data_IF_029877810599
#
_entry.id   IF_029877810599
#
_cell.length_a   1.000
_cell.length_b   1.000
_cell.length_c   1.000
_cell.angle_alpha   90.00
_cell.angle_beta   90.00
_cell.angle_gamma   90.00
#
_symmetry.space_group_name_H-M   'P 1'
#
loop_
_entity.id
_entity.type
_entity.pdbx_description
1 polymer ?
#
# COMPACT_ATOMS: atom_id res chain seq x y z
N UNK A 1 18.83 7.20 1.89
CA UNK A 1 17.49 7.44 1.22
C UNK A 1 16.57 5.91 1.46
N UNK A 2 17.03 5.48 1.20
CA UNK A 2 15.33 3.83 1.17
C UNK A 2 15.62 2.86 2.40
N UNK A 3 16.53 3.04 3.50
CA UNK A 3 15.75 2.68 4.63
C UNK A 3 15.20 3.60 5.22
N UNK A 4 15.18 5.16 5.44
CA UNK A 4 14.09 6.30 5.71
C UNK A 4 13.16 6.15 5.16
N UNK A 5 12.88 6.30 3.76
CA UNK A 5 11.48 5.81 3.55
C UNK A 5 10.72 4.67 3.90
N UNK A 6 11.57 3.72 4.00
CA UNK A 6 11.25 2.21 4.78
C UNK A 6 10.86 2.22 6.27
N UNK A 7 11.43 3.07 6.94
CA UNK A 7 11.07 3.42 8.12
C UNK A 7 9.89 4.35 8.39
N UNK A 8 9.64 5.29 7.42
CA UNK A 8 8.71 6.26 7.34
C UNK A 8 7.62 5.29 7.05
N UNK A 9 7.57 4.52 5.92
CA UNK A 9 6.76 3.48 5.54
C UNK A 9 5.85 2.60 6.68
N UNK A 10 6.67 2.40 7.54
CA UNK A 10 6.80 1.57 8.43
C UNK A 10 5.54 2.40 9.60
N UNK A 11 6.30 3.36 10.21
CA UNK A 11 5.20 4.36 11.40
C UNK A 11 3.95 4.73 10.47
N UNK A 12 4.23 4.71 8.97
CA UNK A 12 2.87 5.88 8.83
C UNK A 12 1.73 4.20 8.83
N UNK A 13 2.16 2.94 8.42
CA UNK A 13 1.27 1.78 8.44
C UNK A 13 0.55 1.82 10.20
N UNK A 14 1.08 1.85 10.92
CA UNK A 14 1.15 1.60 12.85
C UNK A 14 -0.12 2.92 12.50
N UNK A 15 0.37 3.85 11.93
CA UNK A 15 -1.03 5.01 12.38
C UNK A 15 -2.43 4.80 11.61
N UNK A 16 -2.02 4.65 10.38
CA UNK A 16 -3.53 3.71 9.28
C UNK A 16 -3.97 2.55 10.18
N UNK A 17 -3.54 2.23 10.86
CA UNK A 17 -4.08 0.69 11.43
C UNK A 17 -4.84 1.62 12.57
N UNK A 18 -4.12 2.34 13.28
CA UNK A 18 -4.79 3.58 14.25
C UNK A 18 -5.97 4.16 14.09
N UNK A 19 -7.20 3.74 13.24
CA UNK A 19 -8.30 4.90 12.31
C UNK A 19 -9.15 5.31 13.47
N UNK A 20 -9.32 4.30 14.46
CA UNK A 20 -10.16 5.07 15.85
C UNK A 20 -10.26 5.94 16.78
N UNK A 21 -8.76 5.80 16.75
CA UNK A 21 -7.57 7.14 17.16
C UNK A 21 -7.47 8.24 16.25
N UNK A 22 -7.09 8.41 14.99
CA UNK A 22 -6.72 8.94 13.94
C UNK A 22 -8.17 9.73 13.40
N UNK A 23 -8.69 9.18 13.35
CA UNK A 23 -10.17 9.47 12.74
C UNK A 23 -9.83 9.54 11.24
N UNK A 24 -11.14 10.12 10.56
CA UNK A 24 -11.32 10.04 8.87
C UNK A 24 -10.13 11.00 8.58
N UNK A 25 -10.36 12.38 8.61
CA UNK A 25 -9.50 13.11 7.59
C UNK A 25 -8.04 12.73 7.87
N UNK A 26 -7.59 12.64 8.88
CA UNK A 26 -6.03 12.27 9.31
C UNK A 26 -5.94 11.03 8.65
N UNK A 27 -6.53 10.06 9.15
CA UNK A 27 -6.52 8.87 8.05
C UNK A 27 -6.55 9.03 6.35
N UNK A 28 -7.11 9.67 5.82
CA UNK A 28 -7.08 9.75 3.97
C UNK A 28 -5.89 10.24 3.68
N UNK A 29 -5.24 11.09 4.47
CA UNK A 29 -4.34 12.09 4.43
C UNK A 29 -2.99 11.16 4.84
N UNK A 30 -3.17 10.77 5.50
CA UNK A 30 -2.13 9.73 6.24
C UNK A 30 -2.04 8.51 4.94
N UNK A 31 -3.03 8.16 4.28
CA UNK A 31 -2.99 7.36 3.57
C UNK A 31 -2.82 7.41 2.39
N UNK A 32 -2.77 8.89 1.80
CA UNK A 32 -2.03 9.54 0.80
C UNK A 32 -0.97 9.80 0.67
N UNK A 33 -0.44 10.08 2.00
CA UNK A 33 1.07 10.19 1.96
C UNK A 33 1.67 8.46 2.08
N UNK A 34 1.02 7.41 2.38
CA UNK A 34 1.31 6.58 2.50
C UNK A 34 2.14 6.17 1.01
N UNK A 35 0.94 6.43 0.46
CA UNK A 35 0.57 6.00 -1.29
C UNK A 35 2.09 6.49 -1.88
N UNK A 36 2.45 7.87 -1.89
CA UNK A 36 3.12 8.73 -2.48
C UNK A 36 4.36 7.83 -1.70
N UNK A 37 4.61 7.58 -0.59
CA UNK A 37 6.22 6.38 0.00
C UNK A 37 6.20 5.17 -0.73
N UNK A 38 5.05 4.48 -1.18
CA UNK A 38 5.18 3.28 -2.14
C UNK A 38 5.73 3.62 -2.93
N UNK A 39 5.04 4.60 -3.73
CA UNK A 39 5.63 5.16 -5.05
C UNK A 39 6.79 5.25 -5.11
N UNK A 40 7.63 6.23 -4.13
CA UNK A 40 8.61 6.23 -4.13
C UNK A 40 10.00 5.35 -3.80
N UNK A 41 9.18 4.50 -2.96
CA UNK A 41 9.88 3.29 -2.40
C UNK A 41 10.60 2.38 -4.06
N UNK A 42 8.99 1.92 -4.56
CA UNK A 42 8.99 1.00 -6.26
C UNK A 42 10.15 2.07 -6.85
N UNK A 43 10.31 3.41 -7.19
CA UNK A 43 11.16 4.18 -8.10
C UNK A 43 12.71 3.97 -7.31
N UNK A 44 13.02 3.74 -6.58
CA UNK A 44 14.11 3.56 -5.47
C UNK A 44 14.40 2.23 -5.85
N UNK A 45 13.40 0.94 -6.26
CA UNK A 45 14.23 -0.23 -5.75
C UNK A 45 13.33 -0.70 -7.26
N UNK A 46 13.59 -0.04 -8.50
CA UNK A 46 13.45 -0.24 -9.93
C UNK A 46 14.52 -1.41 -10.27
N UNK A 47 15.95 -1.22 -9.75
CA UNK A 47 16.68 -2.34 -10.19
C UNK A 47 16.14 -3.94 -9.74
N UNK A 48 15.36 -3.63 -8.58
CA UNK A 48 14.67 -5.44 -8.26
C UNK A 48 13.92 -5.48 -9.82
N UNK A 49 12.98 -5.07 -10.30
CA UNK A 49 12.10 -5.25 -11.34
C UNK A 49 12.65 -5.53 -12.65
N UNK A 50 13.95 -5.14 -13.00
CA UNK A 50 14.84 -5.35 -13.87
C UNK A 50 15.51 -6.83 -13.50
N UNK A 51 15.82 -7.03 -12.25
CA UNK A 51 16.37 -8.71 -12.05
C UNK A 51 14.68 -9.81 -11.94
N UNK A 52 13.98 -9.11 -11.66
CA UNK A 52 12.92 -10.26 -12.11
C UNK A 52 13.43 -11.23 -12.93
N UNK A 53 13.61 -10.23 -14.38
CA UNK A 53 14.05 -11.62 -15.89
C UNK A 53 15.40 -12.02 -16.18
N UNK A 54 16.25 -12.12 -15.07
CA UNK A 54 17.86 -12.64 -14.96
C UNK A 54 17.86 -13.66 -13.79
N UNK A 55 18.54 -14.52 -14.42
CA UNK A 55 19.70 -15.30 -13.11
C UNK A 55 18.43 -16.67 -12.98
N UNK A 56 19.28 -17.77 -12.46
CA UNK A 56 18.12 -18.52 -11.85
C UNK A 56 17.56 -18.24 -10.53
N UNK A 57 16.20 -19.02 -10.22
CA UNK A 57 15.04 -18.48 -8.74
C UNK A 57 15.36 -20.17 -8.12
N UNK A 58 16.77 -19.85 -7.09
CA UNK A 58 16.30 -20.68 -5.71
C UNK A 58 14.73 -20.78 -5.06
N UNK A 59 14.63 -21.66 -4.31
CA UNK A 59 13.07 -21.56 -3.99
C UNK A 59 13.13 -20.57 -2.70
N UNK A 60 13.99 -19.69 -2.20
CA UNK A 60 13.97 -18.43 -1.66
C UNK A 60 13.68 -17.63 -2.32
N UNK A 61 14.40 -17.15 -3.63
CA UNK A 61 14.28 -16.25 -4.56
C UNK A 61 12.71 -16.30 -5.18
N UNK A 62 12.09 -17.38 -5.44
CA UNK A 62 10.85 -17.54 -5.53
C UNK A 62 9.77 -17.25 -4.24
N UNK A 63 10.04 -17.39 -3.63
CA UNK A 63 9.13 -17.61 -2.42
C UNK A 63 9.01 -15.48 -1.79
N UNK A 64 10.04 -15.40 -2.12
CA UNK A 64 10.29 -13.95 -1.74
C UNK A 64 9.81 -13.11 -3.04
N UNK A 65 10.30 -13.74 -4.47
CA UNK A 65 9.79 -12.61 -5.29
C UNK A 65 7.95 -12.51 -5.00
N UNK A 66 7.11 -13.99 -5.21
CA UNK A 66 5.92 -14.06 -4.70
C UNK A 66 5.45 -12.80 -3.64
N UNK A 67 5.99 -13.00 -3.09
CA UNK A 67 5.51 -12.43 -1.21
C UNK A 67 5.75 -10.68 -1.55
N UNK A 68 6.76 -10.34 -2.02
CA UNK A 68 6.81 -8.94 -2.73
C UNK A 68 6.14 -8.33 -3.69
N UNK A 69 5.15 -9.41 -4.49
CA UNK A 69 4.25 -9.08 -5.59
C UNK A 69 3.02 -9.03 -4.84
N UNK A 70 2.82 -9.92 -4.20
CA UNK A 70 1.52 -10.39 -3.43
C UNK A 70 1.53 -8.71 -2.79
N UNK A 71 2.23 -8.51 -2.27
CA UNK A 71 2.38 -7.18 -1.07
C UNK A 71 2.33 -5.29 -1.80
N UNK A 72 2.71 -5.74 -2.86
CA UNK A 72 2.44 -4.76 -4.08
C UNK A 72 1.02 -4.33 -4.21
N UNK A 73 0.41 -5.35 -4.24
CA UNK A 73 -0.89 -5.80 -5.08
C UNK A 73 -1.44 -5.43 -3.74
N UNK A 74 -1.71 -5.85 -2.86
CA UNK A 74 -2.21 -5.27 -1.08
C UNK A 74 -2.14 -3.76 -0.87
N UNK A 75 -0.75 -3.24 -1.14
CA UNK A 75 -0.91 -2.09 -1.37
C UNK A 75 -1.80 -1.29 -2.28
N UNK A 76 -1.55 -1.33 -3.53
CA UNK A 76 -2.30 -1.10 -4.45
C UNK A 76 -3.29 -0.96 -4.40
N UNK A 77 -4.19 -2.23 -3.88
CA UNK A 77 -6.07 -2.31 -3.73
C UNK A 77 -6.12 -1.46 -2.45
N UNK A 78 -5.94 -1.49 -1.13
CA UNK A 78 -5.44 -0.70 -0.24
C UNK A 78 -6.04 0.81 -0.35
N UNK A 79 -5.04 1.35 -1.40
CA UNK A 79 -4.72 2.50 -1.64
C UNK A 79 -5.59 2.92 -2.83
N UNK A 80 -6.31 2.12 -3.65
CA UNK A 80 -7.29 2.58 -4.63
C UNK A 80 -8.68 1.85 -4.07
N UNK A 81 -8.94 1.45 -3.33
CA UNK A 81 -10.34 1.14 -2.35
C UNK A 81 -10.53 2.27 -1.72
N UNK A 82 -8.92 2.91 -0.67
CA UNK A 82 -9.58 3.55 0.08
C UNK A 82 -9.59 5.34 -0.35
N UNK A 83 -8.88 5.20 -1.23
CA UNK A 83 -9.30 6.67 -2.59
C UNK A 83 -10.61 6.67 -3.28
N UNK A 84 -11.28 5.60 -3.65
CA UNK A 84 -12.51 5.26 -4.29
C UNK A 84 -13.65 5.79 -2.50
N UNK A 85 -13.14 5.42 -1.53
CA UNK A 85 -14.17 6.22 -0.50
C UNK A 85 -13.69 7.31 0.39
N UNK A 86 -13.01 7.95 0.10
CA UNK A 86 -12.52 9.41 0.46
C UNK A 86 -13.36 10.37 0.45
N UNK A 87 -13.64 11.45 1.19
CA UNK A 87 -14.37 11.98 1.67
C UNK A 87 -13.58 13.39 1.61
N UNK A 88 -12.51 13.60 2.13
CA UNK A 88 -11.53 14.99 2.27
C UNK A 88 -10.37 14.67 1.40
N UNK A 89 -9.83 13.76 1.50
CA UNK A 89 -8.43 14.24 0.57
C UNK A 89 -8.25 14.41 -1.05
N UNK A 90 -9.37 13.06 -1.80
CA UNK A 90 -9.26 12.95 -2.81
C UNK A 90 -10.91 12.87 -3.31
N UNK A 91 -12.02 13.81 -2.83
CA UNK A 91 -13.54 13.51 -3.10
C UNK A 91 -13.63 12.88 -4.39
N UNK A 92 -12.58 14.08 -5.54
CA UNK A 92 -13.53 13.43 -7.03
C UNK A 92 -13.68 12.04 -7.35
N UNK A 93 -12.32 10.89 -6.36
CA UNK A 93 -13.10 9.53 -6.65
C UNK A 93 -13.81 8.97 -5.93
N UNK A 94 -14.72 9.48 -4.96
CA UNK A 94 -15.55 8.95 -4.66
C UNK A 94 -16.54 8.41 -5.25
N UNK A 95 -16.79 7.01 -5.04
CA UNK A 95 -17.85 6.11 -5.98
C UNK A 95 -17.19 5.65 -7.46
N UNK A 96 -15.89 5.76 -7.69
CA UNK A 96 -15.39 4.86 -8.59
C UNK A 96 -15.90 3.58 -8.41
N UNK A 97 -15.88 3.09 -7.49
CA UNK A 97 -16.28 1.41 -7.48
C UNK A 97 -17.46 1.37 -6.65
N UNK A 98 -18.48 0.13 -6.06
CA UNK A 98 -19.18 0.09 -5.12
C UNK A 98 -18.73 0.50 -3.76
N UNK A 99 -19.32 1.10 -3.38
CA UNK A 99 -18.61 1.57 -1.40
C UNK A 99 -18.43 -0.04 -0.51
N UNK A 100 -19.95 -0.40 -0.73
CA UNK A 100 -20.13 -1.87 -0.05
C UNK A 100 -18.62 -2.95 -0.33
N UNK A 101 -18.16 -3.17 -2.22
CA UNK A 101 -16.97 -3.59 -2.15
C UNK A 101 -16.07 -3.25 -1.73
N UNK A 102 -15.83 -1.70 -2.08
CA UNK A 102 -14.76 -1.24 -1.89
C UNK A 102 -13.65 -1.38 -0.60
N UNK A 103 -15.13 -1.10 0.82
CA UNK A 103 -14.78 -1.17 2.22
C UNK A 103 -14.55 -2.56 2.63
N UNK A 104 -15.05 -3.83 2.21
CA UNK A 104 -14.69 -5.20 2.75
C UNK A 104 -12.91 -5.00 1.83
N UNK A 105 -12.94 -4.84 0.34
CA UNK A 105 -11.63 -4.91 -0.11
C UNK A 105 -10.33 -3.80 0.51
N UNK A 106 -10.52 -2.94 1.23
CA UNK A 106 -9.81 -2.26 1.80
C UNK A 106 -9.59 -2.77 2.99
N UNK A 107 -10.47 -3.75 3.97
CA UNK A 107 -10.36 -4.07 5.27
C UNK A 107 -9.02 -5.04 5.06
N UNK A 108 -9.87 -5.97 4.07
CA UNK A 108 -9.01 -7.28 3.88
C UNK A 108 -7.95 -6.94 3.23
N UNK A 109 -7.58 -6.27 2.50
CA UNK A 109 -6.28 -6.00 1.72
C UNK A 109 -5.44 -5.49 2.48
N UNK A 110 -5.91 -4.38 3.47
CA UNK A 110 -5.04 -3.55 4.68
C UNK A 110 -4.66 -4.66 5.60
N UNK A 111 -5.09 -5.41 5.89
CA UNK A 111 -4.76 -6.51 6.85
C UNK A 111 -3.58 -7.52 6.15
N UNK A 112 -4.33 -8.03 5.10
CA UNK A 112 -3.19 -8.62 4.43
C UNK A 112 -1.62 -7.74 4.28
N UNK A 113 -1.72 -6.41 3.88
CA UNK A 113 -0.84 -5.78 3.78
C UNK A 113 0.07 -5.22 5.59
N UNK A 114 -0.46 -5.40 6.46
CA UNK A 114 -0.07 -5.32 7.44
C UNK A 114 0.84 -6.67 8.46
N UNK A 115 0.12 -7.67 7.87
CA UNK A 115 0.55 -9.19 8.45
C UNK A 115 2.45 -9.65 8.03
#
# INVERSE_FOLDING_TARGET
MKRIVDAAMTVLLLCLMAYQVTGEMAHEWTGVSMAVLVIIHQILNRKWYGALRKGKYSLYRAVSTVLNILLLVCFALTAFCGMSMSSYAVPFLYGMAPVSFVRRMHLSMSHWAFV
#
